data_IF_419705029262
#
_entry.id   IF_419705029262
#
_cell.length_a   1.000
_cell.length_b   1.000
_cell.length_c   1.000
_cell.angle_alpha   90.00
_cell.angle_beta   90.00
_cell.angle_gamma   90.00
#
_symmetry.space_group_name_H-M   'P 1'
#
loop_
_entity.id
_entity.type
_entity.pdbx_description
1 polymer ?
#
# COMPACT_ATOMS: atom_id res chain seq x y z
N UNK A 1 44.95 36.85 14.47
CA UNK A 1 44.32 37.68 15.50
C UNK A 1 43.71 38.93 14.80
N UNK A 2 41.74 38.85 14.91
CA UNK A 2 40.86 39.34 14.63
C UNK A 2 39.78 39.94 15.64
N UNK A 3 40.04 40.86 16.27
CA UNK A 3 39.17 41.10 17.27
C UNK A 3 37.80 41.82 16.97
N UNK A 4 36.61 41.26 16.74
CA UNK A 4 35.48 41.72 16.76
C UNK A 4 34.33 41.58 17.91
N UNK A 5 34.60 42.95 18.35
CA UNK A 5 33.55 43.39 19.04
C UNK A 5 32.11 43.61 19.60
N UNK A 6 31.20 43.16 20.63
CA UNK A 6 29.80 43.49 20.58
C UNK A 6 29.25 44.94 20.23
N UNK A 7 28.25 44.50 19.73
CA UNK A 7 26.91 45.51 19.70
C UNK A 7 25.92 44.83 20.47
N UNK A 8 25.52 45.16 21.70
CA UNK A 8 24.52 44.97 22.36
C UNK A 8 23.29 45.81 21.63
N UNK A 9 22.37 45.39 21.50
CA UNK A 9 20.92 46.77 21.51
C UNK A 9 19.63 45.57 22.24
N UNK A 10 19.24 45.91 23.35
CA UNK A 10 18.23 45.49 24.23
C UNK A 10 16.82 46.60 23.35
N UNK A 11 16.08 45.87 22.84
CA UNK A 11 14.81 46.48 22.85
C UNK A 11 13.20 45.79 23.36
N UNK A 12 13.48 46.34 24.53
CA UNK A 12 12.18 45.98 24.99
C UNK A 12 10.97 46.40 25.05
N UNK A 13 10.07 45.49 24.16
CA UNK A 13 8.64 45.87 23.72
C UNK A 13 7.70 45.34 24.52
N UNK A 14 6.95 45.91 25.73
CA UNK A 14 5.94 45.51 26.81
C UNK A 14 4.83 45.89 25.73
N UNK A 15 4.18 44.69 25.68
CA UNK A 15 3.19 44.52 25.14
C UNK A 15 1.97 44.08 25.76
N UNK A 16 0.80 44.82 25.94
CA UNK A 16 -0.31 44.62 26.92
C UNK A 16 -0.83 43.91 26.49
N UNK A 17 -1.27 43.01 26.96
CA UNK A 17 -2.01 41.54 26.79
C UNK A 17 -3.15 42.18 27.17
N UNK A 18 -4.04 42.24 26.23
CA UNK A 18 -5.86 42.51 26.75
C UNK A 18 -6.44 41.07 27.58
N UNK A 19 -6.91 41.15 28.21
CA UNK A 19 -7.73 39.83 28.80
C UNK A 19 -8.53 39.10 28.03
N UNK A 20 -8.32 38.40 27.46
CA UNK A 20 -9.20 37.40 26.16
C UNK A 20 -10.69 36.73 27.85
N UNK A 21 -11.66 37.05 27.10
CA UNK A 21 -12.78 36.31 27.49
C UNK A 21 -13.02 35.03 27.70
N UNK A 22 -13.00 34.51 29.18
CA UNK A 22 -13.02 33.04 29.05
C UNK A 22 -14.24 32.74 28.51
N UNK A 23 -14.20 31.94 27.29
CA UNK A 23 -15.32 30.93 26.55
C UNK A 23 -15.63 30.28 27.42
N UNK A 24 -16.77 29.84 27.69
CA UNK A 24 -17.43 29.15 28.53
C UNK A 24 -17.10 27.37 28.24
N UNK A 25 -15.93 27.01 28.46
CA UNK A 25 -15.96 25.62 28.21
C UNK A 25 -17.18 25.39 28.28
N UNK A 26 -17.83 24.07 27.51
CA UNK A 26 -19.13 23.35 27.46
C UNK A 26 -18.32 22.04 27.92
N UNK A 27 -18.25 21.21 28.80
CA UNK A 27 -18.02 19.92 28.94
C UNK A 27 -18.74 19.31 28.21
N UNK A 28 -18.20 18.70 26.89
CA UNK A 28 -18.97 17.50 26.31
C UNK A 28 -18.37 16.56 27.02
N UNK A 29 -19.19 15.72 27.80
CA UNK A 29 -18.93 14.25 28.31
C UNK A 29 -19.42 13.60 26.84
N UNK A 30 -18.15 13.43 26.15
CA UNK A 30 -17.38 12.51 25.40
C UNK A 30 -16.98 11.34 26.02
N UNK A 31 -17.97 10.00 26.49
CA UNK A 31 -17.50 9.19 26.87
C UNK A 31 -16.88 8.14 26.10
N UNK A 32 -15.10 8.32 25.91
CA UNK A 32 -14.22 7.63 24.77
C UNK A 32 -14.34 6.29 26.01
N UNK A 33 -15.17 5.30 25.65
CA UNK A 33 -14.77 3.89 25.48
C UNK A 33 -13.75 3.50 24.86
N UNK A 34 -12.46 3.88 25.94
CA UNK A 34 -11.26 2.60 25.51
C UNK A 34 -11.69 1.51 26.00
N UNK A 35 -12.89 0.66 25.71
CA UNK A 35 -12.22 -0.61 25.52
C UNK A 35 -11.47 -1.37 25.41
N UNK A 36 -10.41 -1.01 26.51
CA UNK A 36 -9.19 -2.29 26.90
C UNK A 36 -9.67 -3.65 26.26
N UNK A 37 -8.99 -4.26 25.38
CA UNK A 37 -8.58 -5.20 24.80
C UNK A 37 -7.98 -5.89 25.84
N UNK A 38 -8.27 -6.70 26.59
CA UNK A 38 -8.00 -7.26 27.84
C UNK A 38 -7.05 -8.24 27.20
N UNK A 39 -7.15 -9.23 26.27
CA UNK A 39 -6.06 -9.79 25.71
C UNK A 39 -6.75 -10.14 24.03
N UNK A 40 -5.82 -11.08 23.08
CA UNK A 40 -5.86 -11.05 21.52
C UNK A 40 -6.84 -11.86 21.35
N UNK A 41 -7.46 -12.65 22.55
CA UNK A 41 -8.35 -13.43 22.05
C UNK A 41 -10.03 -13.27 21.76
N UNK A 42 -10.33 -12.13 22.45
CA UNK A 42 -11.35 -11.18 22.20
C UNK A 42 -11.45 -10.14 20.86
N UNK A 43 -10.28 -10.72 19.95
CA UNK A 43 -10.26 -9.64 18.60
C UNK A 43 -11.62 -10.36 17.98
N UNK A 44 -12.96 -9.91 17.63
CA UNK A 44 -13.41 -10.68 16.77
C UNK A 44 -13.07 -10.71 15.39
N UNK A 45 -12.27 -11.46 15.34
CA UNK A 45 -12.08 -12.20 13.94
C UNK A 45 -11.71 -13.65 13.31
N UNK A 46 -12.87 -13.81 12.72
CA UNK A 46 -13.51 -15.46 12.56
C UNK A 46 -12.50 -15.29 10.66
N UNK A 47 -11.24 -16.28 10.93
CA UNK A 47 -10.82 -16.41 9.79
C UNK A 47 -11.76 -17.63 8.76
N UNK A 48 -12.68 -16.86 7.46
CA UNK A 48 -13.50 -17.67 6.71
C UNK A 48 -12.27 -18.79 6.47
N UNK A 49 -13.50 -20.14 6.07
CA UNK A 49 -12.67 -21.31 5.29
C UNK A 49 -12.25 -20.79 3.94
N UNK A 50 -11.19 -21.28 3.64
CA UNK A 50 -10.64 -21.05 2.21
C UNK A 50 -11.25 -21.22 1.15
N UNK A 51 -11.97 -20.02 0.44
CA UNK A 51 -12.02 -19.85 -0.82
C UNK A 51 -11.10 -20.18 -1.57
N UNK A 52 -11.53 -20.28 -2.78
CA UNK A 52 -10.95 -20.72 -3.86
C UNK A 52 -9.84 -19.16 -4.60
N UNK A 53 -10.21 -18.12 -4.20
CA UNK A 53 -9.75 -16.91 -4.17
C UNK A 53 -8.72 -16.70 -3.54
N UNK A 54 -8.80 -16.83 -1.81
CA UNK A 54 -7.78 -16.85 -0.78
C UNK A 54 -6.50 -18.01 -1.09
N UNK A 55 -6.60 -19.47 -1.98
CA UNK A 55 -5.74 -20.11 -2.70
C UNK A 55 -4.97 -19.42 -3.43
N UNK A 56 -5.71 -19.04 -4.51
CA UNK A 56 -5.39 -17.91 -5.41
C UNK A 56 -4.26 -17.09 -4.94
N UNK A 57 -4.29 -16.54 -4.15
CA UNK A 57 -3.87 -14.72 -3.73
C UNK A 57 -2.56 -15.77 -3.23
N UNK A 58 -2.42 -16.80 -2.17
CA UNK A 58 -1.68 -17.48 -1.62
C UNK A 58 -0.33 -17.61 -2.49
N UNK A 59 -0.71 -18.36 -3.77
CA UNK A 59 -0.24 -18.80 -4.86
C UNK A 59 0.76 -18.01 -5.00
N UNK A 60 -0.24 -16.47 -5.69
CA UNK A 60 -0.07 -15.98 -6.23
C UNK A 60 1.48 -14.59 -5.54
N UNK A 61 1.41 -14.85 -3.82
CA UNK A 61 2.24 -13.97 -3.34
C UNK A 61 3.73 -14.76 -3.09
N UNK A 62 3.24 -16.48 -2.98
CA UNK A 62 4.62 -17.29 -2.64
C UNK A 62 4.99 -16.90 -4.06
N UNK A 63 4.66 -17.07 -5.47
CA UNK A 63 5.35 -16.81 -6.45
C UNK A 63 6.12 -15.27 -6.65
N UNK A 64 5.50 -14.15 -6.25
CA UNK A 64 6.00 -13.03 -6.21
C UNK A 64 7.34 -13.17 -4.73
N UNK A 65 7.36 -13.39 -3.78
CA UNK A 65 8.17 -14.02 -2.88
C UNK A 65 9.36 -14.87 -3.77
N UNK A 66 9.06 -15.73 -4.32
CA UNK A 66 10.25 -16.98 -5.01
C UNK A 66 10.81 -15.88 -6.26
N UNK A 67 9.95 -14.61 -6.48
CA UNK A 67 10.53 -14.41 -8.23
C UNK A 67 11.13 -13.35 -7.68
N UNK A 68 10.89 -12.37 -6.33
CA UNK A 68 12.18 -11.21 -5.87
C UNK A 68 13.38 -11.91 -4.88
N UNK A 69 13.43 -13.05 -4.75
CA UNK A 69 14.75 -13.84 -3.94
C UNK A 69 15.32 -14.30 -4.85
N UNK A 70 14.87 -14.36 -6.76
CA UNK A 70 15.68 -14.86 -7.79
C UNK A 70 16.13 -13.39 -8.18
N UNK A 71 15.53 -12.76 -8.27
CA UNK A 71 15.93 -11.29 -9.54
C UNK A 71 16.54 -10.26 -8.89
N UNK A 72 16.93 -10.79 -7.75
CA UNK A 72 17.74 -8.75 -7.04
C UNK A 72 16.70 -8.03 -6.77
N UNK A 73 17.79 -6.71 -6.68
CA UNK A 73 16.44 -5.59 -6.71
C UNK A 73 16.31 -5.05 -8.07
N UNK A 74 15.50 -4.60 -8.52
CA UNK A 74 15.93 -3.57 -9.84
C UNK A 74 17.06 -2.43 -9.17
N UNK A 75 17.51 -2.07 -10.82
CA UNK A 75 18.37 -0.95 -10.07
C UNK A 75 17.60 0.11 -9.75
N UNK A 76 17.89 1.37 -8.66
CA UNK A 76 17.25 2.14 -8.23
C UNK A 76 16.31 3.30 -8.91
N UNK A 77 16.91 3.70 -9.91
CA UNK A 77 15.63 4.28 -10.71
C UNK A 77 14.89 3.76 -11.56
N UNK A 78 14.65 2.72 -11.72
CA UNK A 78 13.67 1.51 -12.07
C UNK A 78 13.15 1.44 -11.10
N UNK A 79 13.27 1.07 -9.90
CA UNK A 79 12.57 0.70 -8.49
C UNK A 79 11.91 1.77 -8.22
N UNK A 80 12.54 3.09 -7.96
CA UNK A 80 11.52 3.85 -7.89
C UNK A 80 10.46 4.37 -8.97
N UNK A 81 10.55 4.25 -9.80
CA UNK A 81 9.37 4.12 -11.08
C UNK A 81 8.54 3.11 -10.70
N UNK A 82 9.02 2.32 -10.13
CA UNK A 82 7.89 0.83 -10.05
C UNK A 82 7.19 1.78 -8.60
N UNK A 83 7.81 1.76 -7.21
CA UNK A 83 7.46 1.64 -6.25
C UNK A 83 6.75 3.44 -5.62
N UNK A 84 7.75 4.35 -6.58
CA UNK A 84 7.41 5.50 -6.14
C UNK A 84 6.20 6.58 -7.65
N UNK A 85 5.86 5.13 -8.62
CA UNK A 85 4.68 6.39 -9.74
C UNK A 85 3.25 5.70 -9.28
N UNK A 86 2.51 6.62 -9.29
CA UNK A 86 1.05 5.73 -8.35
C UNK A 86 0.87 4.55 -9.57
N UNK A 87 -0.06 3.71 -9.03
CA UNK A 87 -0.30 2.24 -9.19
C UNK A 87 -0.72 2.13 -10.63
N UNK A 88 -1.51 3.28 -11.21
CA UNK A 88 -2.49 2.81 -12.48
C UNK A 88 -1.70 4.18 -13.62
N UNK A 89 -0.23 4.51 -13.24
CA UNK A 89 -0.06 5.51 -14.57
C UNK A 89 1.04 4.08 -15.45
N UNK A 90 1.04 4.79 -16.40
CA UNK A 90 1.88 3.80 -17.85
C UNK A 90 3.53 3.95 -17.00
N UNK A 91 3.83 4.82 -16.45
CA UNK A 91 5.48 5.20 -16.50
C UNK A 91 5.90 4.14 -15.85
N UNK A 92 5.13 3.84 -14.53
CA UNK A 92 5.34 2.42 -13.49
C UNK A 92 4.52 1.17 -13.68
N UNK A 93 3.42 0.61 -14.59
CA UNK A 93 3.03 -0.29 -15.10
C UNK A 93 3.93 -0.83 -16.27
N UNK A 94 4.67 -0.33 -16.98
CA UNK A 94 5.70 -0.28 -18.01
C UNK A 94 7.35 -0.64 -17.45
N UNK A 95 7.69 0.10 -16.32
CA UNK A 95 8.76 -0.31 -15.48
C UNK A 95 8.48 -1.85 -15.18
N UNK A 96 7.44 -1.81 -14.01
CA UNK A 96 7.05 -3.35 -13.74
C UNK A 96 6.70 -4.48 -14.54
N UNK A 97 6.77 -4.40 -16.12
CA UNK A 97 6.17 -5.04 -16.79
C UNK A 97 7.84 -5.48 -17.62
N UNK A 98 8.80 -4.65 -17.66
CA UNK A 98 10.05 -4.76 -18.17
C UNK A 98 10.48 -5.40 -17.28
N UNK A 99 10.44 -5.40 -15.98
CA UNK A 99 11.32 -5.98 -14.70
C UNK A 99 10.76 -7.12 -14.87
N UNK A 100 9.56 -7.66 -14.55
CA UNK A 100 8.69 -8.77 -14.91
C UNK A 100 9.12 -10.04 -16.15
N UNK A 101 9.23 -8.92 -16.96
CA UNK A 101 9.77 -10.13 -18.36
C UNK A 101 11.56 -10.27 -18.61
N UNK A 102 12.02 -8.97 -18.13
CA UNK A 102 13.80 -9.71 -18.15
C UNK A 102 13.76 -11.10 -17.16
N UNK A 103 12.95 -10.87 -16.32
CA UNK A 103 13.03 -12.01 -14.75
C UNK A 103 12.04 -12.81 -15.18
N UNK A 104 11.14 -13.12 -16.11
CA UNK A 104 10.11 -14.36 -16.30
C UNK A 104 10.69 -15.88 -16.09
N UNK A 105 11.73 -15.93 -15.84
CA UNK A 105 12.33 -17.13 -15.46
C UNK A 105 12.31 -17.52 -13.76
N UNK A 106 11.95 -16.36 -13.11
CA UNK A 106 12.23 -16.57 -11.75
C UNK A 106 10.94 -16.78 -11.47
N UNK A 107 9.66 -17.01 -11.81
CA UNK A 107 8.63 -17.67 -11.29
C UNK A 107 8.70 -19.59 -11.48
N UNK A 108 8.27 -20.04 -10.61
CA UNK A 108 8.90 -21.52 -10.20
C UNK A 108 7.46 -22.18 -10.72
N UNK A 109 7.00 -22.44 -11.91
CA UNK A 109 5.81 -22.73 -12.51
C UNK A 109 6.40 -22.78 -14.31
N UNK A 110 6.36 -24.51 -14.32
CA UNK A 110 5.85 -24.76 -15.46
C UNK A 110 4.55 -24.63 -16.31
N UNK A 111 3.69 -24.16 -15.49
CA UNK A 111 2.19 -23.99 -16.26
C UNK A 111 2.07 -22.49 -15.72
N UNK A 112 2.98 -21.65 -15.13
CA UNK A 112 3.17 -20.17 -14.94
C UNK A 112 3.10 -19.85 -16.05
N UNK A 113 2.92 -19.92 -17.41
CA UNK A 113 2.72 -19.41 -18.76
C UNK A 113 2.69 -17.75 -18.50
N UNK A 114 3.38 -17.28 -17.90
CA UNK A 114 3.50 -15.58 -18.01
C UNK A 114 2.62 -15.56 -19.55
N UNK A 115 1.26 -15.07 -19.58
CA UNK A 115 1.01 -15.07 -20.40
C UNK A 115 1.32 -13.86 -21.63
N UNK A 116 1.76 -13.85 -22.78
CA UNK A 116 1.79 -12.82 -23.21
C UNK A 116 0.64 -11.72 -23.46
N UNK A 117 0.89 -11.44 -22.32
CA UNK A 117 0.03 -9.97 -21.96
C UNK A 117 1.05 -8.67 -22.47
N UNK A 118 0.81 -7.76 -23.54
CA UNK A 118 1.13 -6.76 -23.26
C UNK A 118 1.28 -5.71 -22.34
N UNK A 119 0.65 -5.98 -20.99
CA UNK A 119 0.88 -5.23 -19.91
C UNK A 119 0.69 -5.72 -18.77
N UNK A 120 1.51 -6.68 -18.45
CA UNK A 120 2.03 -7.51 -17.13
C UNK A 120 1.69 -6.51 -16.04
N UNK A 121 2.21 -4.96 -15.89
CA UNK A 121 2.36 -4.45 -14.81
C UNK A 121 0.73 -3.29 -14.79
N UNK A 122 -0.32 -4.07 -15.44
CA UNK A 122 -1.38 -3.53 -15.52
C UNK A 122 -2.55 -4.72 -14.39
N UNK A 123 -2.03 -5.81 -15.00
CA UNK A 123 -2.84 -7.08 -14.60
C UNK A 123 -1.80 -7.90 -15.25
N UNK A 124 -1.46 -9.07 -14.60
CA UNK A 124 -0.69 -10.08 -14.88
C UNK A 124 -1.71 -10.84 -14.25
N UNK A 125 -2.57 -11.71 -14.72
CA UNK A 125 -3.52 -12.45 -14.67
C UNK A 125 -2.79 -13.82 -14.10
N UNK A 126 -3.19 -14.90 -13.21
CA UNK A 126 -2.93 -15.65 -13.31
C UNK A 126 -4.38 -16.54 -13.30
N UNK A 127 -4.40 -17.09 -14.22
CA UNK A 127 -5.28 -18.49 -14.73
C UNK A 127 -5.69 -19.73 -13.81
N UNK A 128 -6.60 -19.81 -13.35
CA UNK A 128 -6.42 -20.97 -12.75
C UNK A 128 -6.12 -22.24 -12.88
N UNK A 129 -5.44 -23.43 -12.75
CA UNK A 129 -5.00 -24.73 -13.11
C UNK A 129 -6.07 -24.86 -13.84
N UNK A 130 -5.47 -25.42 -15.20
CA UNK A 130 -6.58 -26.14 -15.96
C UNK A 130 -7.50 -25.03 -16.56
N UNK A 131 -7.81 -24.13 -16.61
CA UNK A 131 -8.36 -22.89 -17.38
C UNK A 131 -7.82 -22.75 -18.87
N UNK A 132 -8.67 -23.96 -20.22
CA UNK A 132 -8.18 -23.11 -21.65
C UNK A 132 -7.96 -21.40 -21.15
N UNK A 133 -6.73 -20.89 -22.21
CA UNK A 133 -7.00 -19.32 -22.21
C UNK A 133 -8.17 -19.28 -23.50
N UNK A 134 -9.16 -18.32 -22.57
CA UNK A 134 -10.26 -18.22 -23.55
C UNK A 134 -9.47 -16.91 -24.37
N UNK A 135 -9.29 -16.88 -25.41
CA UNK A 135 -9.22 -16.15 -26.64
C UNK A 135 -8.32 -15.00 -26.54
N UNK A 136 -7.23 -14.75 -25.98
CA UNK A 136 -6.14 -13.89 -25.97
C UNK A 136 -6.10 -12.53 -26.91
N UNK A 137 -7.05 -12.38 -27.52
CA UNK A 137 -7.20 -11.65 -28.80
C UNK A 137 -8.64 -10.45 -27.83
N UNK A 138 -9.08 -10.55 -26.89
CA UNK A 138 -10.11 -9.66 -26.54
C UNK A 138 -9.84 -8.47 -25.47
N UNK A 139 -8.98 -8.18 -25.14
CA UNK A 139 -8.23 -7.01 -24.03
C UNK A 139 -7.36 -6.10 -24.75
N UNK A 140 -8.33 -5.34 -25.86
CA UNK A 140 -8.07 -3.55 -26.39
C UNK A 140 -8.21 -2.88 -25.41
N UNK A 141 -7.01 -2.61 -24.55
CA UNK A 141 -7.40 -1.08 -23.43
C UNK A 141 -7.62 0.00 -24.53
N UNK A 142 -8.90 0.31 -24.67
CA UNK A 142 -9.53 1.23 -25.66
C UNK A 142 -8.37 2.83 -25.60
N UNK A 143 -7.51 2.89 -24.58
CA UNK A 143 -7.22 4.74 -24.03
C UNK A 143 -6.42 5.83 -24.99
N UNK A 144 -5.76 4.94 -25.84
CA UNK A 144 -5.38 5.79 -26.70
C UNK A 144 -5.73 6.19 -28.34
N UNK A 145 -6.53 5.75 -28.80
CA UNK A 145 -7.22 5.65 -30.32
C UNK A 145 -7.49 7.52 -30.01
N UNK A 146 -7.03 8.10 -31.28
CA UNK A 146 -7.71 9.55 -31.52
C UNK A 146 -9.02 9.43 -32.01
N UNK A 147 -9.65 10.82 -31.17
CA UNK A 147 -10.98 10.90 -31.02
C UNK A 147 -11.76 10.01 -32.37
N UNK A 148 -11.03 10.79 -33.63
CA UNK A 148 -11.78 10.12 -34.84
C UNK A 148 -12.25 9.02 -34.47
N UNK A 149 -11.13 8.35 -34.59
CA UNK A 149 -11.53 6.19 -34.54
C UNK A 149 -12.51 6.12 -33.22
N UNK A 150 -13.20 6.71 -32.48
CA UNK A 150 -13.81 6.64 -31.41
C UNK A 150 -15.21 6.26 -31.62
N UNK A 151 -15.71 7.63 -32.61
CA UNK A 151 -16.70 7.31 -33.57
C UNK A 151 -17.15 6.22 -34.34
N UNK A 152 -16.37 5.43 -34.95
CA UNK A 152 -16.92 4.08 -34.98
C UNK A 152 -17.11 2.86 -34.39
N UNK A 153 -16.82 3.30 -33.65
CA UNK A 153 -16.87 1.87 -32.46
C UNK A 153 -18.06 2.40 -31.41
N UNK A 154 -19.18 2.75 -31.36
CA UNK A 154 -20.24 3.08 -31.27
C UNK A 154 -21.07 1.90 -31.48
N UNK A 155 -20.70 1.02 -30.84
CA UNK A 155 -21.93 -0.21 -30.81
C UNK A 155 -22.91 0.10 -29.21
N UNK A 156 -23.97 0.60 -29.35
CA UNK A 156 -24.58 0.63 -27.83
C UNK A 156 -25.14 -0.76 -27.81
N UNK A 157 -24.17 -1.33 -26.65
CA UNK A 157 -24.04 -2.13 -25.40
C UNK A 157 -23.45 -2.06 -24.34
N UNK A 158 -23.85 -1.95 -23.74
CA UNK A 158 -23.24 -1.94 -22.23
C UNK A 158 -22.93 -3.30 -22.09
N UNK A 159 -21.44 -3.79 -22.52
CA UNK A 159 -20.70 -5.27 -22.16
C UNK A 159 -20.45 -4.57 -20.83
N UNK A 160 -20.61 -5.06 -19.72
CA UNK A 160 -20.30 -5.62 -18.56
C UNK A 160 -19.26 -6.27 -19.08
N UNK A 161 -17.51 -5.90 -19.13
CA UNK A 161 -16.25 -6.73 -18.61
C UNK A 161 -16.50 -7.53 -17.53
N UNK A 162 -16.90 -8.54 -17.95
CA UNK A 162 -16.86 -9.37 -17.31
C UNK A 162 -15.00 -9.67 -17.12
N UNK A 163 -14.51 -9.31 -16.24
CA UNK A 163 -13.16 -9.38 -15.74
C UNK A 163 -13.28 -11.07 -15.42
N UNK A 164 -13.21 -12.15 -16.39
CA UNK A 164 -13.15 -13.87 -15.37
C UNK A 164 -12.46 -13.41 -14.10
N UNK A 165 -12.78 -14.18 -12.99
CA UNK A 165 -12.00 -13.93 -11.91
C UNK A 165 -10.52 -13.88 -11.55
N UNK A 166 -10.09 -13.74 -12.62
CA UNK A 166 -8.35 -13.94 -12.73
C UNK A 166 -8.19 -12.98 -11.73
N UNK A 167 -7.24 -13.35 -11.11
CA UNK A 167 -6.78 -12.56 -9.99
C UNK A 167 -5.30 -12.11 -10.18
N UNK A 168 -5.45 -10.56 -10.31
CA UNK A 168 -4.29 -9.93 -10.83
C UNK A 168 -3.36 -9.72 -9.78
N UNK A 169 -1.96 -10.66 -10.17
CA UNK A 169 -0.31 -10.91 -9.70
C UNK A 169 0.24 -9.45 -9.36
N UNK A 170 -0.31 -8.32 -9.72
CA UNK A 170 0.47 -7.08 -9.81
C UNK A 170 0.88 -6.69 -8.31
N UNK A 171 -0.44 -6.43 -7.77
CA UNK A 171 -0.41 -6.54 -6.73
C UNK A 171 0.66 -6.93 -5.52
N UNK A 172 0.66 -8.22 -5.77
CA UNK A 172 1.41 -8.95 -4.72
C UNK A 172 3.20 -9.03 -5.16
N UNK A 173 3.41 -8.44 -6.55
CA UNK A 173 4.75 -8.62 -7.72
C UNK A 173 5.31 -7.21 -6.23
N UNK A 174 4.41 -5.85 -6.91
CA UNK A 174 4.48 -4.88 -6.70
C UNK A 174 5.08 -4.28 -4.99
N UNK A 175 3.77 -5.53 -4.04
CA UNK A 175 3.77 -5.48 -2.30
C UNK A 175 5.16 -6.09 -1.98
N UNK A 176 5.74 -7.26 -2.78
CA UNK A 176 7.20 -8.25 -2.42
C UNK A 176 8.51 -6.87 -3.06
N UNK A 177 8.00 -5.98 -3.79
CA UNK A 177 9.03 -5.18 -4.37
C UNK A 177 8.82 -4.04 -3.30
N UNK A 178 7.88 -3.20 -2.48
CA UNK A 178 8.24 -2.49 -1.24
C UNK A 178 8.50 -3.31 -0.01
N UNK A 179 8.50 -4.56 0.11
CA UNK A 179 9.04 -5.80 1.21
C UNK A 179 10.57 -5.37 1.39
N UNK A 180 11.25 -6.06 0.36
CA UNK A 180 12.57 -5.48 -0.26
C UNK A 180 12.95 -4.23 0.00
N UNK A 181 12.03 -2.88 -0.23
CA UNK A 181 12.62 -1.67 -0.49
C UNK A 181 12.69 -1.36 1.40
N UNK A 182 11.76 -1.56 2.19
CA UNK A 182 11.55 -1.46 3.19
C UNK A 182 13.19 -2.16 3.99
N UNK A 183 13.60 -3.30 3.68
CA UNK A 183 14.41 -4.16 4.12
C UNK A 183 15.39 -3.72 4.16
N UNK A 184 16.07 -2.82 2.90
CA UNK A 184 17.16 -2.82 2.04
C UNK A 184 17.00 -1.16 2.39
N UNK A 185 16.41 -0.22 2.18
CA UNK A 185 16.64 0.95 2.58
C UNK A 185 15.54 2.18 3.88
N UNK A 186 15.23 1.32 4.56
CA UNK A 186 14.07 1.63 6.11
C UNK A 186 14.95 0.96 7.06
N UNK A 187 16.24 0.85 7.25
CA UNK A 187 16.71 0.08 8.50
C UNK A 187 17.11 0.94 9.81
N UNK A 188 17.28 2.29 8.90
CA UNK A 188 17.79 3.42 10.21
C UNK A 188 16.00 4.06 10.32
N UNK A 189 15.25 3.56 10.01
CA UNK A 189 14.18 4.43 10.33
C UNK A 189 12.90 2.85 11.48
N UNK A 190 13.22 3.61 12.71
CA UNK A 190 11.85 2.57 13.37
C UNK A 190 10.95 3.36 13.55
N UNK A 191 9.04 2.90 12.58
CA UNK A 191 8.20 3.69 13.32
C UNK A 191 7.45 3.61 14.50
N UNK A 192 7.32 4.57 14.59
CA UNK A 192 6.55 4.49 16.21
C UNK A 192 5.42 5.42 16.16
N UNK A 193 3.82 5.39 17.05
CA UNK A 193 2.84 6.03 17.14
C UNK A 193 3.42 7.13 16.67
N UNK A 194 4.02 7.69 17.90
CA UNK A 194 4.30 9.53 17.78
C UNK A 194 4.71 9.88 16.77
N UNK A 195 5.39 9.06 16.02
CA UNK A 195 5.66 9.37 14.49
C UNK A 195 4.97 9.52 13.43
N UNK A 196 3.99 8.67 13.34
CA UNK A 196 2.75 8.58 12.58
C UNK A 196 2.00 9.64 12.97
N UNK A 197 1.58 9.89 14.14
CA UNK A 197 0.19 10.77 14.49
C UNK A 197 1.12 12.05 14.56
N UNK A 198 2.18 12.58 14.16
CA UNK A 198 3.05 13.87 14.60
C UNK A 198 2.66 14.93 13.15
N UNK A 199 1.99 15.84 13.33
CA UNK A 199 1.56 16.63 12.29
C UNK A 199 1.94 17.06 11.12
N UNK A 200 3.13 17.35 11.16
CA UNK A 200 4.23 17.44 10.24
C UNK A 200 4.83 16.10 9.17
N UNK A 201 4.70 14.99 9.95
CA UNK A 201 4.91 13.52 9.52
C UNK A 201 3.76 13.00 8.17
N UNK A 202 2.47 13.21 9.17
CA UNK A 202 1.12 12.83 8.18
C UNK A 202 1.06 14.16 7.45
N UNK A 203 1.01 15.13 7.45
CA UNK A 203 0.66 16.16 6.26
C UNK A 203 1.69 16.14 5.11
N UNK A 204 3.07 15.50 5.37
CA UNK A 204 4.27 14.60 4.03
C UNK A 204 3.19 13.46 4.05
N UNK A 205 2.89 12.31 4.25
CA UNK A 205 2.05 11.55 4.25
C UNK A 205 0.70 12.03 3.06
N UNK A 206 0.04 12.61 3.73
CA UNK A 206 -1.33 13.00 3.23
C UNK A 206 -0.85 13.42 1.53
N UNK A 207 0.23 14.51 1.78
CA UNK A 207 0.93 15.39 0.41
C UNK A 207 1.30 14.41 -0.87
N UNK A 208 1.97 13.24 -0.28
CA UNK A 208 2.34 12.10 -1.07
C UNK A 208 1.31 11.13 -1.23
N UNK A 209 0.13 10.61 -0.85
CA UNK A 209 -0.47 9.80 -0.86
C UNK A 209 -1.75 10.10 -1.58
N UNK A 210 -2.43 11.40 -1.45
CA UNK A 210 -3.54 11.67 -1.92
C UNK A 210 -3.15 11.30 -3.54
N UNK A 211 -2.41 12.52 -4.34
CA UNK A 211 -2.23 12.22 -5.35
C UNK A 211 -1.82 11.16 -6.73
N UNK A 212 -1.27 10.22 -5.59
CA UNK A 212 -0.98 8.55 -6.02
C UNK A 212 -2.06 8.07 -5.92
N UNK A 213 -3.30 8.43 -5.15
CA UNK A 213 -4.05 7.61 -4.71
C UNK A 213 -5.26 7.56 -5.42
N UNK A 214 -5.16 8.95 -6.84
CA UNK A 214 -6.48 9.16 -7.48
C UNK A 214 -6.13 8.69 -8.45
N UNK A 215 -5.27 7.38 -8.95
CA UNK A 215 -4.98 6.97 -9.92
C UNK A 215 -6.15 5.49 -9.85
N UNK A 216 -5.76 5.13 -8.70
CA UNK A 216 -6.79 3.62 -7.92
C UNK A 216 -8.06 3.39 -8.47
N UNK A 217 -8.35 2.28 -8.46
CA UNK A 217 -9.66 2.10 -8.57
C UNK A 217 -10.25 2.72 -7.15
N UNK A 218 -11.60 2.83 -7.17
CA UNK A 218 -11.91 3.38 -5.53
C UNK A 218 -12.24 2.31 -4.56
N UNK A 219 -12.53 1.19 -5.14
CA UNK A 219 -12.19 0.19 -3.84
C UNK A 219 -10.61 -0.54 -3.20
N UNK A 220 -9.72 -0.37 -4.57
CA UNK A 220 -8.46 -0.25 -3.89
C UNK A 220 -7.57 0.56 -3.14
N UNK A 221 -8.35 2.03 -3.67
CA UNK A 221 -8.20 3.30 -3.03
C UNK A 221 -8.54 3.46 -1.36
N UNK A 222 -9.63 2.68 -1.13
CA UNK A 222 -10.27 2.68 -0.20
C UNK A 222 -9.73 1.26 1.01
N UNK A 223 -9.22 0.62 0.42
CA UNK A 223 -8.62 -0.84 1.24
C UNK A 223 -7.35 -0.12 1.19
N UNK A 224 -6.07 0.44 0.70
CA UNK A 224 -4.97 1.15 1.09
C UNK A 224 -5.20 1.65 1.66
N UNK A 225 -6.56 3.36 2.01
CA UNK A 225 -6.53 4.24 2.83
C UNK A 225 -6.59 3.17 4.52
N UNK A 226 -7.66 2.33 4.46
CA UNK A 226 -8.00 1.56 5.69
C UNK A 226 -6.60 0.62 6.48
N UNK A 227 -5.33 0.20 5.26
CA UNK A 227 -4.42 -0.49 5.84
C UNK A 227 -3.80 0.77 6.67
N UNK A 228 -3.40 2.09 5.53
CA UNK A 228 -2.62 2.61 6.10
C UNK A 228 -2.69 3.70 7.57
N UNK A 229 -4.11 3.69 7.59
CA UNK A 229 -4.25 4.00 8.76
C UNK A 229 -4.45 2.87 9.80
N UNK A 230 -4.92 1.64 9.75
CA UNK A 230 -4.19 0.33 10.56
C UNK A 230 -2.73 0.57 10.76
N UNK A 231 -1.87 0.61 9.87
CA UNK A 231 -0.37 1.36 10.30
C UNK A 231 -0.25 2.23 11.14
N UNK A 232 -0.65 3.42 10.74
CA UNK A 232 -0.38 4.51 11.46
C UNK A 232 -0.70 4.27 13.23
N UNK A 233 -1.65 3.73 13.59
CA UNK A 233 -2.20 3.21 14.76
C UNK A 233 -1.45 2.73 15.45
N UNK A 234 -0.64 1.20 14.83
CA UNK A 234 0.17 0.46 15.49
C UNK A 234 1.22 0.16 14.26
N UNK A 235 2.32 1.03 14.26
CA UNK A 235 3.48 1.01 12.92
C UNK A 235 4.20 -0.23 13.31
N UNK A 236 4.30 -0.56 14.64
CA UNK A 236 5.89 -1.66 14.77
C UNK A 236 4.99 -2.59 14.49
N UNK A 237 3.52 -2.61 14.44
CA UNK A 237 3.33 -4.59 13.93
C UNK A 237 3.18 -4.56 12.52
N UNK A 238 2.89 -3.11 11.94
CA UNK A 238 3.15 -3.47 10.55
C UNK A 238 4.72 -3.49 10.22
N UNK A 239 5.90 -2.89 10.77
CA UNK A 239 7.30 -3.46 10.27
C UNK A 239 7.60 -4.77 10.83
N UNK A 240 7.11 -5.27 12.06
CA UNK A 240 7.38 -6.87 12.41
C UNK A 240 6.79 -7.81 11.60
N UNK A 241 5.49 -7.41 11.03
CA UNK A 241 4.98 -8.26 10.37
C UNK A 241 5.79 -8.57 8.85
N UNK A 242 6.37 -7.64 8.57
CA UNK A 242 6.97 -7.64 7.18
C UNK A 242 8.22 -8.53 7.48
N UNK A 243 8.73 -8.21 8.84
CA UNK A 243 10.03 -9.01 9.50
C UNK A 243 9.79 -10.64 9.33
N UNK A 244 8.79 -11.09 9.61
CA UNK A 244 8.10 -12.39 9.91
C UNK A 244 7.90 -12.81 8.08
N UNK A 245 7.81 -14.60 8.45
CA UNK A 245 7.75 -15.57 7.20
C UNK A 245 6.22 -15.45 6.81
N UNK A 246 5.90 -14.98 5.61
CA UNK A 246 4.30 -14.89 5.00
C UNK A 246 3.80 -15.92 5.54
N UNK A 247 3.10 -15.96 5.77
CA UNK A 247 2.02 -17.46 6.30
C UNK A 247 2.70 -17.99 7.35
N UNK A 248 3.08 -17.77 8.61
CA UNK A 248 3.53 -17.52 9.78
C UNK A 248 2.44 -17.61 10.69
N UNK A 249 2.35 -17.98 11.55
CA UNK A 249 0.93 -18.48 12.87
C UNK A 249 1.58 -17.05 13.31
N UNK A 250 3.01 -15.95 13.26
CA UNK A 250 3.09 -15.08 13.96
C UNK A 250 2.78 -13.82 13.02
N UNK A 251 2.49 -14.11 11.64
CA UNK A 251 2.20 -12.96 11.02
C UNK A 251 1.02 -12.89 10.72
N UNK A 252 -0.07 -14.24 10.93
CA UNK A 252 -1.42 -14.13 10.95
C UNK A 252 -1.68 -13.64 12.29
N UNK A 253 -0.94 -13.52 13.54
CA UNK A 253 -1.35 -13.12 14.79
C UNK A 253 -0.99 -11.37 14.45
N UNK A 254 -0.21 -10.83 14.01
CA UNK A 254 0.19 -9.51 14.02
C UNK A 254 -1.21 -8.74 13.06
N UNK A 255 -1.35 -9.63 12.14
CA UNK A 255 -2.19 -9.32 10.98
C UNK A 255 -3.82 -9.41 11.69
N UNK A 256 -4.21 -9.92 12.47
CA UNK A 256 -5.02 -9.74 13.51
C UNK A 256 -5.07 -8.76 14.49
N UNK A 257 -3.87 -8.28 15.11
CA UNK A 257 -3.96 -6.99 16.08
C UNK A 257 -3.72 -5.66 14.80
N UNK A 258 -3.29 -5.81 13.95
CA UNK A 258 -3.15 -4.74 13.08
C UNK A 258 -5.14 -4.22 12.82
N UNK A 259 -5.93 -4.97 12.55
CA UNK A 259 -7.20 -5.29 12.25
C UNK A 259 -8.00 -5.25 13.72
N UNK A 260 -7.37 -5.88 14.85
CA UNK A 260 -7.94 -5.52 16.08
C UNK A 260 -7.71 -4.14 16.67
N UNK A 261 -6.60 -3.58 16.65
CA UNK A 261 -6.64 -1.91 16.83
C UNK A 261 -6.92 -0.97 15.89
N UNK A 262 -6.96 -1.70 14.85
CA UNK A 262 -7.53 -0.58 14.05
C UNK A 262 -9.03 -0.86 13.33
N UNK A 263 -9.45 -0.99 14.53
CA UNK A 263 -11.24 -0.67 14.58
C UNK A 263 -11.70 0.31 14.28
N UNK A 264 -11.00 1.76 14.10
CA UNK A 264 -11.82 2.75 13.57
C UNK A 264 -11.42 3.27 12.29
N UNK A 265 -10.62 2.47 12.08
CA UNK A 265 -10.36 2.45 10.22
C UNK A 265 -11.56 2.24 9.64
N UNK A 266 -11.86 1.16 10.00
CA UNK A 266 -13.14 0.64 9.43
C UNK A 266 -14.57 0.51 10.00
N UNK A 267 -14.44 1.68 10.69
CA UNK A 267 -15.90 2.39 10.91
C UNK A 267 -16.41 1.22 12.55
N UNK A 268 -15.64 0.53 13.06
CA UNK A 268 -16.06 -0.27 14.19
C UNK A 268 -16.58 -0.94 13.42
N UNK A 269 -16.75 -2.09 12.28
CA UNK A 269 -17.13 -3.01 11.56
C UNK A 269 -16.82 -4.16 12.63
N UNK A 270 -18.12 -4.57 12.93
CA UNK A 270 -18.02 -6.11 13.86
C UNK A 270 -17.73 -7.38 13.23
N UNK A 271 -17.50 -7.48 11.96
CA UNK A 271 -16.93 -8.53 11.54
C UNK A 271 -15.96 -8.02 9.79
N UNK A 272 -14.52 -8.18 9.99
CA UNK A 272 -13.71 -7.67 9.15
C UNK A 272 -12.91 -8.70 8.80
N UNK A 273 -13.45 -8.74 7.05
CA UNK A 273 -12.63 -10.04 6.27
C UNK A 273 -11.46 -9.65 5.16
N UNK A 274 -10.26 -9.98 5.46
CA UNK A 274 -9.56 -9.62 4.44
C UNK A 274 -8.48 -10.57 3.99
N UNK A 275 -8.22 -10.59 2.57
CA UNK A 275 -6.97 -11.59 2.28
C UNK A 275 -5.98 -11.58 2.95
N UNK A 276 -5.38 -12.32 3.78
CA UNK A 276 -3.92 -12.69 4.05
C UNK A 276 -2.60 -11.91 3.74
N UNK A 277 -2.46 -12.88 2.02
CA UNK A 277 -1.66 -11.76 1.24
C UNK A 277 -1.49 -10.82 0.94
N UNK A 278 -2.68 -10.51 0.17
CA UNK A 278 -3.40 -9.31 -0.08
C UNK A 278 -2.94 -7.94 0.83
N UNK A 279 -3.43 -8.23 1.79
CA UNK A 279 -3.41 -7.16 3.14
C UNK A 279 -1.90 -7.08 3.78
N UNK A 280 -1.16 -8.45 3.52
CA UNK A 280 0.47 -8.10 3.67
C UNK A 280 1.15 -7.23 2.60
N UNK A 281 0.99 -7.22 1.16
CA UNK A 281 1.15 -6.41 0.24
C UNK A 281 0.41 -5.08 0.34
N UNK A 282 -0.47 -4.74 0.92
CA UNK A 282 -0.93 -3.62 1.46
C UNK A 282 0.04 -2.96 2.67
N UNK A 283 -0.06 -3.64 3.48
CA UNK A 283 1.25 -2.94 4.93
C UNK A 283 2.43 -2.89 4.44
N UNK A 284 3.06 -3.43 3.57
CA UNK A 284 4.41 -3.14 2.86
C UNK A 284 4.37 -1.94 2.34
N UNK A 285 3.34 -1.81 1.39
CA UNK A 285 2.83 -0.14 0.99
C UNK A 285 2.95 0.72 1.82
N UNK A 286 2.08 0.52 2.77
CA UNK A 286 1.77 1.61 3.93
C UNK A 286 2.99 1.84 4.75
N UNK A 287 3.83 0.67 4.98
CA UNK A 287 5.14 0.76 6.37
C UNK A 287 6.43 1.51 5.59
N UNK A 288 6.13 1.54 4.05
CA UNK A 288 7.11 2.58 2.78
C UNK A 288 6.67 4.14 2.66
N UNK A 289 5.42 3.83 2.96
CA UNK A 289 4.94 5.38 2.42
C UNK A 289 5.10 6.20 3.97
N UNK A 290 4.80 5.70 4.69
CA UNK A 290 4.91 6.22 6.01
C UNK A 290 6.76 6.76 6.32
N UNK A 291 7.33 5.65 6.11
CA UNK A 291 9.27 5.72 6.03
C UNK A 291 9.35 7.09 5.17
N UNK A 292 9.04 6.97 4.26
CA UNK A 292 9.02 8.24 3.38
C UNK A 292 8.51 9.21 4.01
N UNK A 293 7.74 9.74 4.70
CA UNK A 293 7.21 10.86 5.31
C UNK A 293 8.17 10.92 6.22
N UNK A 294 8.63 9.81 7.26
CA UNK A 294 9.33 10.52 8.23
C UNK A 294 10.48 10.98 7.57
N UNK A 295 11.25 10.14 6.57
CA UNK A 295 12.36 10.34 6.47
C UNK A 295 12.50 12.15 5.68
N UNK A 296 11.05 12.19 5.24
CA UNK A 296 11.12 13.78 4.88
C UNK A 296 11.60 13.72 3.13
N UNK A 297 11.79 12.72 2.43
CA UNK A 297 12.03 12.55 0.90
C UNK A 297 11.17 12.21 0.18
N UNK A 298 11.18 12.17 -1.09
CA UNK A 298 10.02 11.53 -2.22
C UNK A 298 10.09 10.16 -2.43
N UNK A 299 11.23 9.67 -1.58
CA UNK A 299 11.67 8.16 -1.67
C UNK A 299 12.58 7.59 -0.76
N UNK A 300 12.61 5.99 -0.44
CA UNK A 300 13.62 5.85 0.00
C UNK A 300 14.36 5.30 -0.03
N UNK A 301 14.71 4.76 -2.09
CA UNK A 301 15.03 4.74 -2.53
C UNK A 301 16.18 5.34 -3.10
N UNK A 302 17.15 5.28 -3.23
CA UNK A 302 18.72 6.42 -2.99
C UNK A 302 18.55 6.97 -4.89
#
# INVERSE_FOLDING_TARGET
MIVFRFCLTALTAIGAFAATPAAAQVESEEIVVLGDLESAEDLPTQTKPDTNLAQTSRTAASESARFIRCTELPEPDELRTILDTPVNRIAGQRALHRFIRTHSGCYGGLDTVVRPSPWLGVCNPQGAPGAPPKNADQIFVESNLPAEMRSMLSVTGHRSVRMNGDLCRVTFDRGALFELAVEKYGDDITLSRGLTFHPVIRERFETREIPRSESRSPTDREFFYRVACMVQIRPEYGQMMLQTEPGSETETRLRQLLIGYGAPCVGYAEEVVADGSQFRAYVAESVYSWMVAVRGTDSLVP
#
